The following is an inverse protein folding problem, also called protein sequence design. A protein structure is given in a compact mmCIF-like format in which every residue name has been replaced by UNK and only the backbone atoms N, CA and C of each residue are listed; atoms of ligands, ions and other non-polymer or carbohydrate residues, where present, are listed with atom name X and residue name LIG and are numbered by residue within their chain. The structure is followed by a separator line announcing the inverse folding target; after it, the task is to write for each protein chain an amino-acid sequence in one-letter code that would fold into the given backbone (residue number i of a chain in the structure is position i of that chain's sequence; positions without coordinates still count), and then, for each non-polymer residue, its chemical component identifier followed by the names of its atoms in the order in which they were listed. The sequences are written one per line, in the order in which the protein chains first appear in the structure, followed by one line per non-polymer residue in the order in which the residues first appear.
data_IF_838506561074
#
_entry.id   IF_838506561074
#
_cell.length_a   1.000
_cell.length_b   1.000
_cell.length_c   1.000
_cell.angle_alpha   90.00
_cell.angle_beta   90.00
_cell.angle_gamma   90.00
#
_symmetry.space_group_name_H-M   'P 1'
#
loop_
_entity.id
_entity.type
_entity.pdbx_description
1 polymer ?
#
# COMPACT_ATOMS: atom_id res chain seq x y z
N UNK A 1 -11.77 -11.00 -65.97
CA UNK A 1 -11.71 -10.16 -64.62
C UNK A 1 -12.57 -10.56 -63.58
N UNK A 2 -11.85 -11.12 -62.41
CA UNK A 2 -12.08 -11.66 -61.30
C UNK A 2 -10.87 -11.23 -60.30
N UNK A 3 -11.21 -10.28 -59.01
CA UNK A 3 -10.61 -10.65 -57.94
C UNK A 3 -10.73 -11.27 -57.40
N UNK A 4 -9.79 -12.08 -56.80
CA UNK A 4 -9.70 -13.08 -55.33
C UNK A 4 -9.35 -12.17 -54.32
N UNK A 5 -10.09 -12.05 -53.70
CA UNK A 5 -10.28 -11.55 -52.12
C UNK A 5 -9.62 -12.41 -51.21
N UNK A 6 -7.88 -12.52 -50.65
CA UNK A 6 -7.59 -12.56 -49.79
C UNK A 6 -8.07 -12.28 -48.45
N UNK A 7 -8.38 -12.72 -47.83
CA UNK A 7 -8.71 -11.46 -46.14
C UNK A 7 -7.61 -12.05 -45.71
N UNK A 8 -7.24 -10.99 -44.93
CA UNK A 8 -6.53 -10.55 -44.22
C UNK A 8 -7.06 -11.07 -42.53
N UNK A 9 -6.71 -12.09 -41.73
CA UNK A 9 -7.26 -11.83 -40.76
C UNK A 9 -6.40 -11.04 -39.67
N UNK A 10 -6.68 -10.20 -39.71
CA UNK A 10 -5.85 -9.33 -38.60
C UNK A 10 -6.31 -10.17 -36.88
N UNK A 11 -5.08 -10.27 -36.83
CA UNK A 11 -5.46 -11.03 -35.29
C UNK A 11 -5.04 -9.72 -34.28
N UNK A 12 -5.96 -9.10 -34.18
CA UNK A 12 -5.71 -8.16 -32.89
C UNK A 12 -5.80 -8.46 -31.91
N UNK A 13 -4.25 -9.10 -31.73
CA UNK A 13 -4.10 -9.39 -29.98
C UNK A 13 -4.20 -8.05 -29.40
N UNK A 14 -5.39 -8.18 -28.64
CA UNK A 14 -5.85 -7.24 -27.53
C UNK A 14 -4.67 -7.31 -26.55
N UNK A 15 -4.40 -6.43 -26.07
CA UNK A 15 -3.12 -7.10 -24.86
C UNK A 15 -4.01 -7.42 -24.10
N UNK A 16 -3.76 -8.72 -23.10
CA UNK A 16 -4.56 -9.34 -21.85
C UNK A 16 -4.11 -7.93 -20.97
N UNK A 17 -4.44 -7.09 -20.81
CA UNK A 17 -4.59 -6.54 -19.32
C UNK A 17 -4.44 -7.35 -18.11
N UNK A 18 -2.87 -7.97 -17.64
CA UNK A 18 -2.90 -8.56 -16.98
C UNK A 18 -3.11 -7.82 -15.87
N UNK A 19 -4.09 -8.43 -14.85
CA UNK A 19 -4.60 -7.66 -13.24
C UNK A 19 -3.59 -7.70 -12.41
N UNK A 20 -3.52 -6.19 -12.25
CA UNK A 20 -2.52 -5.31 -11.29
C UNK A 20 -2.91 -4.93 -9.69
N UNK A 21 -1.95 -5.15 -9.15
CA UNK A 21 -1.90 -5.45 -7.80
C UNK A 21 -1.31 -4.08 -7.25
N UNK A 22 -1.76 -3.95 -6.61
CA UNK A 22 -1.22 -2.20 -6.16
C UNK A 22 -1.27 -2.63 -4.63
N UNK A 23 0.24 -2.16 -3.52
CA UNK A 23 0.44 -1.81 -2.44
C UNK A 23 0.36 -0.85 -1.99
N UNK A 24 -0.03 -0.05 -1.29
CA UNK A 24 0.68 1.57 -0.73
C UNK A 24 1.30 1.52 0.46
N UNK A 25 2.28 2.19 0.93
CA UNK A 25 2.99 1.74 1.83
C UNK A 25 3.52 3.45 2.25
N UNK A 26 3.41 3.24 3.65
CA UNK A 26 3.69 4.47 4.64
C UNK A 26 5.10 4.33 5.11
N UNK A 27 5.64 5.49 5.50
CA UNK A 27 6.75 5.59 6.03
C UNK A 27 7.16 5.54 7.91
N UNK A 28 8.11 4.96 8.34
CA UNK A 28 8.18 5.03 9.73
C UNK A 28 7.98 6.08 9.97
N UNK A 29 8.25 6.46 11.67
CA UNK A 29 8.56 7.65 12.37
C UNK A 29 9.67 7.89 11.95
N UNK A 30 10.80 8.85 12.50
CA UNK A 30 12.27 9.28 12.87
C UNK A 30 12.36 8.51 13.84
N UNK A 31 14.31 8.24 14.25
CA UNK A 31 14.57 7.81 15.20
C UNK A 31 14.58 8.39 16.22
N UNK A 32 14.87 10.23 16.47
CA UNK A 32 14.74 11.11 17.18
C UNK A 32 13.31 11.31 18.09
N UNK A 33 12.41 10.96 17.45
CA UNK A 33 10.74 11.48 17.70
C UNK A 33 10.68 9.85 18.26
N UNK A 34 10.88 8.73 18.04
CA UNK A 34 10.72 7.52 18.92
C UNK A 34 11.51 7.32 19.89
N UNK A 35 13.05 7.88 20.24
CA UNK A 35 13.51 7.85 21.35
C UNK A 35 13.23 8.69 22.27
N UNK A 36 11.99 9.64 22.01
CA UNK A 36 11.14 10.03 23.37
C UNK A 36 10.23 9.86 23.56
N UNK A 37 9.62 8.70 23.23
CA UNK A 37 8.54 7.89 23.75
C UNK A 37 9.03 6.89 24.83
N UNK A 38 8.30 6.82 25.84
CA UNK A 38 8.06 5.61 26.75
C UNK A 38 8.00 4.20 25.71
N UNK A 39 8.81 3.24 26.00
CA UNK A 39 9.24 2.21 24.99
C UNK A 39 7.69 1.34 24.57
N UNK A 40 6.66 1.53 26.01
CA UNK A 40 5.33 0.75 25.52
C UNK A 40 4.71 1.77 24.51
N UNK A 41 4.85 2.96 24.55
CA UNK A 41 4.94 3.81 23.18
C UNK A 41 5.28 4.11 21.78
N UNK A 42 6.11 3.48 21.64
CA UNK A 42 7.06 3.03 20.32
C UNK A 42 6.42 2.72 19.40
N UNK A 43 6.30 2.99 18.30
CA UNK A 43 5.54 2.39 17.26
C UNK A 43 6.85 1.78 15.96
N UNK A 44 7.60 2.39 16.28
CA UNK A 44 8.41 1.76 14.96
C UNK A 44 9.93 1.85 15.27
N UNK A 45 9.73 0.94 16.44
CA UNK A 45 11.26 0.08 16.77
C UNK A 45 12.44 -0.12 15.88
N UNK A 46 11.50 -0.38 14.62
CA UNK A 46 12.07 -1.11 13.39
C UNK A 46 11.66 -0.58 12.16
N UNK A 47 12.61 0.19 11.71
CA UNK A 47 12.12 0.65 10.55
C UNK A 47 11.71 0.68 9.45
N UNK A 48 11.43 -1.17 9.02
CA UNK A 48 11.26 -1.93 7.89
C UNK A 48 9.87 -2.66 8.30
N UNK A 49 8.76 -2.36 9.43
CA UNK A 49 7.63 -3.29 9.37
C UNK A 49 6.90 -2.98 8.32
N UNK A 50 6.69 -1.78 7.86
CA UNK A 50 5.70 -1.97 6.68
C UNK A 50 6.28 -2.19 5.06
N UNK A 51 7.58 -1.89 5.14
CA UNK A 51 8.32 -2.70 4.22
C UNK A 51 8.27 -4.17 3.98
N UNK A 52 8.17 -4.79 5.23
CA UNK A 52 9.05 -5.97 5.37
C UNK A 52 6.93 -6.90 5.04
N UNK A 53 5.82 -6.22 5.77
CA UNK A 53 4.68 -6.52 5.40
C UNK A 53 4.22 -6.16 3.85
N UNK A 54 4.74 -5.38 3.18
CA UNK A 54 4.66 -5.03 2.09
C UNK A 54 4.69 -6.30 1.31
N UNK A 55 6.65 -6.76 1.73
CA UNK A 55 7.17 -7.42 0.77
C UNK A 55 6.21 -9.06 1.09
N UNK A 56 6.22 -9.36 1.88
CA UNK A 56 5.58 -10.63 2.35
C UNK A 56 4.37 -10.35 1.66
N UNK A 57 3.80 -9.31 1.55
CA UNK A 57 2.16 -9.57 0.69
C UNK A 57 2.61 -9.91 -0.51
N UNK A 58 3.32 -9.40 -1.50
CA UNK A 58 4.01 -9.62 -2.54
C UNK A 58 4.07 -10.84 -3.06
N UNK A 59 4.97 -11.64 -2.05
CA UNK A 59 5.56 -12.91 -1.91
C UNK A 59 3.75 -14.00 -1.85
N UNK A 60 2.89 -13.48 -0.95
CA UNK A 60 1.25 -14.27 -1.23
C UNK A 60 0.96 -13.61 -2.29
N UNK A 61 0.77 -12.43 -2.52
CA UNK A 61 0.33 -12.45 -4.04
C UNK A 61 0.91 -13.14 -5.14
N UNK A 62 1.81 -13.32 -5.56
CA UNK A 62 2.52 -14.15 -6.22
C UNK A 62 2.05 -15.73 -6.48
N UNK A 63 1.54 -16.02 -5.05
CA UNK A 63 1.35 -17.47 -4.85
C UNK A 63 -0.10 -17.78 -4.76
N UNK A 64 -0.99 -16.62 -4.88
CA UNK A 64 -2.23 -16.54 -5.08
C UNK A 64 -3.00 -16.73 -6.36
N UNK A 65 -2.06 -15.53 -6.99
CA UNK A 65 -2.59 -15.30 -8.82
C UNK A 65 -1.37 -15.32 -9.70
N UNK A 66 -0.31 -15.62 -9.16
CA UNK A 66 0.34 -16.05 -10.26
C UNK A 66 2.16 -15.38 -9.61
N UNK A 67 3.14 -16.20 -10.13
CA UNK A 67 4.13 -15.25 -10.13
C UNK A 67 4.83 -14.72 -10.95
N UNK A 68 3.78 -14.25 -11.86
CA UNK A 68 4.28 -12.77 -13.22
C UNK A 68 3.22 -12.04 -12.33
N UNK A 69 2.35 -12.11 -11.67
CA UNK A 69 1.34 -10.86 -11.35
C UNK A 69 2.20 -9.36 -11.07
N UNK A 70 1.72 -8.83 -11.56
CA UNK A 70 2.52 -7.32 -11.68
C UNK A 70 1.73 -6.65 -10.62
N UNK A 71 2.61 -6.10 -10.02
CA UNK A 71 2.34 -5.28 -8.38
C UNK A 71 3.56 -3.58 -8.56
N UNK A 72 2.59 -2.99 -8.37
CA UNK A 72 2.97 -1.50 -8.09
C UNK A 72 2.97 -1.44 -6.72
N UNK A 73 4.05 -0.88 -6.29
CA UNK A 73 4.61 -0.94 -4.64
C UNK A 73 4.85 0.45 -4.75
N UNK A 74 3.98 1.83 -3.94
CA UNK A 74 3.28 3.00 -4.25
C UNK A 74 4.36 3.12 -2.25
N UNK A 75 5.28 3.56 -2.52
CA UNK A 75 5.88 4.38 -0.78
C UNK A 75 6.62 5.39 -0.97
N UNK A 76 6.20 5.89 0.42
CA UNK A 76 6.07 7.10 0.59
C UNK A 76 7.78 7.32 1.58
N UNK A 77 8.38 8.19 0.28
CA UNK A 77 9.69 8.48 0.78
C UNK A 77 10.03 9.13 1.49
N UNK A 78 10.10 9.92 2.09
CA UNK A 78 10.31 11.19 3.07
C UNK A 78 10.44 10.50 4.33
N UNK A 79 9.73 9.52 4.85
CA UNK A 79 9.51 8.73 6.09
C UNK A 79 11.19 8.23 5.95
N UNK A 80 11.44 7.47 5.52
CA UNK A 80 12.63 6.56 5.06
C UNK A 80 13.77 7.36 4.88
N UNK A 81 13.99 8.54 4.39
CA UNK A 81 14.94 8.89 4.44
C UNK A 81 15.50 9.91 5.49
N UNK A 82 14.26 10.28 6.50
CA UNK A 82 14.69 10.71 7.69
C UNK A 82 14.99 10.03 8.51
N UNK A 83 14.50 8.72 8.27
CA UNK A 83 14.76 7.80 9.72
C UNK A 83 16.46 7.06 9.00
N UNK A 84 16.28 7.06 8.18
CA UNK A 84 18.05 6.55 7.05
C UNK A 84 18.83 7.87 7.58
N UNK A 85 18.78 8.57 7.13
CA UNK A 85 19.69 9.97 8.35
C UNK A 85 19.94 9.75 9.62
N UNK A 86 18.82 9.68 10.49
CA UNK A 86 19.04 9.33 11.72
C UNK A 86 19.11 8.21 12.12
N UNK A 87 19.67 7.08 11.40
CA UNK A 87 19.91 5.74 12.00
C UNK A 87 21.79 5.18 10.78
N UNK A 88 22.08 6.38 10.35
CA UNK A 88 22.84 6.38 9.03
C UNK A 88 22.97 5.17 8.16
N UNK A 89 21.72 5.01 7.85
CA UNK A 89 21.66 3.71 6.95
C UNK A 89 21.12 4.21 5.59
N UNK A 90 21.41 3.19 4.74
CA UNK A 90 20.67 4.20 2.93
C UNK A 90 19.30 3.09 2.86
N UNK A 91 18.53 3.41 3.53
CA UNK A 91 16.64 2.65 3.81
C UNK A 91 16.58 2.91 2.27
N UNK A 92 16.27 4.08 1.25
CA UNK A 92 16.03 4.18 0.47
C UNK A 92 16.47 3.42 -0.46
N UNK A 93 18.14 2.65 -0.44
CA UNK A 93 18.33 1.78 -1.33
C UNK A 93 18.33 0.15 -1.55
N UNK A 94 18.45 0.07 0.12
CA UNK A 94 17.61 -1.33 0.39
C UNK A 94 16.20 -1.35 0.02
N UNK A 95 15.28 -0.65 -0.22
CA UNK A 95 14.00 -0.68 -0.77
C UNK A 95 13.90 -0.86 -2.11
N UNK A 96 14.69 0.02 -2.60
CA UNK A 96 15.21 -0.14 -3.93
C UNK A 96 15.66 -1.94 -4.52
N UNK A 97 16.50 -2.12 -3.64
CA UNK A 97 17.14 -3.97 -4.00
C UNK A 97 15.89 -4.51 -3.47
N UNK A 98 14.59 -4.29 -2.09
CA UNK A 98 13.64 -5.36 -2.15
C UNK A 98 12.55 -5.33 -3.22
N UNK A 99 12.49 -3.62 -3.83
CA UNK A 99 11.73 -4.07 -5.51
C UNK A 99 12.26 -4.83 -6.60
N UNK A 100 13.38 -4.73 -6.89
CA UNK A 100 14.14 -5.19 -7.78
C UNK A 100 14.42 -6.69 -7.18
N UNK A 101 14.29 -7.09 -6.31
CA UNK A 101 14.21 -8.81 -6.04
C UNK A 101 13.26 -9.80 -6.39
N UNK A 102 11.91 -8.68 -6.09
CA UNK A 102 10.61 -8.74 -6.10
C UNK A 102 9.78 -8.19 -7.57
N UNK A 103 10.56 -8.13 -8.26
CA UNK A 103 10.24 -7.48 -9.53
C UNK A 103 8.99 -6.60 -9.79
N UNK A 104 8.64 -5.52 -8.27
CA UNK A 104 8.24 -4.71 -8.60
C UNK A 104 8.42 -3.69 -8.56
N UNK A 105 7.00 -2.92 -9.61
CA UNK A 105 7.25 -1.37 -10.06
C UNK A 105 7.39 -0.71 -8.72
N UNK A 106 8.19 0.05 -8.21
CA UNK A 106 8.46 0.97 -7.06
C UNK A 106 8.10 2.44 -7.59
N UNK A 107 7.20 3.15 -7.05
CA UNK A 107 6.91 4.35 -7.15
C UNK A 107 7.31 5.20 -6.06
N UNK A 108 7.95 5.94 -6.07
CA UNK A 108 8.09 6.84 -4.70
C UNK A 108 6.88 8.10 -4.80
N UNK A 109 6.25 8.63 -3.61
CA UNK A 109 5.62 9.47 -3.49
C UNK A 109 6.10 10.39 -2.40
N UNK A 110 5.55 11.57 -1.91
CA UNK A 110 5.33 12.23 -0.66
C UNK A 110 4.35 13.05 -0.27
N UNK A 111 3.05 12.76 -0.86
CA UNK A 111 1.85 13.24 -0.20
C UNK A 111 0.41 12.32 -0.72
N UNK A 112 -0.13 12.49 -0.01
CA UNK A 112 -2.09 12.10 -0.37
C UNK A 112 -2.33 12.29 -1.55
N UNK A 113 -2.08 13.04 -2.01
CA UNK A 113 -2.34 13.69 -3.96
C UNK A 113 -1.49 12.89 -4.78
N UNK A 114 -0.01 12.66 -4.25
CA UNK A 114 0.75 11.68 -5.42
C UNK A 114 0.61 10.24 -5.23
N UNK A 115 0.32 10.12 -4.33
CA UNK A 115 -0.39 8.64 -3.92
C UNK A 115 -1.94 7.84 -4.56
N UNK A 116 -2.94 9.16 -4.32
CA UNK A 116 -4.09 9.07 -5.15
C UNK A 116 -3.99 9.37 -6.78
N UNK A 117 -3.24 9.90 -7.12
CA UNK A 117 -2.77 10.08 -8.45
C UNK A 117 -1.89 8.70 -9.07
N UNK A 118 -0.90 8.33 -8.51
CA UNK A 118 -0.61 6.73 -8.36
C UNK A 118 -1.30 5.76 -9.07
N UNK A 119 -2.32 5.94 -7.89
CA UNK A 119 -3.25 4.69 -7.71
C UNK A 119 -4.42 4.98 -9.28
N UNK A 120 -5.01 6.15 -9.23
CA UNK A 120 -5.49 6.37 -10.51
C UNK A 120 -4.89 6.07 -11.70
N UNK A 121 -3.27 6.31 -11.66
CA UNK A 121 -2.39 5.86 -13.11
C UNK A 121 -2.50 4.27 -13.32
N UNK A 122 -3.22 3.42 -12.48
CA UNK A 122 -3.48 1.78 -12.83
C UNK A 122 -4.68 1.51 -13.34
N UNK A 123 -4.84 0.51 -13.88
CA UNK A 123 -5.98 -0.45 -14.30
C UNK A 123 -5.67 -1.47 -14.25
N UNK A 124 -7.18 -2.18 -13.81
CA UNK A 124 -7.86 -3.59 -13.36
C UNK A 124 -7.21 -4.08 -12.32
N UNK A 125 -7.34 -3.15 -11.40
CA UNK A 125 -6.44 -3.13 -9.64
C UNK A 125 -6.88 -4.34 -9.53
N UNK A 126 -6.80 -5.37 -8.85
CA UNK A 126 -7.29 -6.91 -8.70
C UNK A 126 -7.59 -6.82 -7.04
N UNK A 127 -5.92 -6.11 -6.40
CA UNK A 127 -6.06 -6.11 -4.76
C UNK A 127 -5.43 -5.09 -4.33
N UNK A 128 -5.41 -4.20 -3.43
CA UNK A 128 -5.18 -3.29 -2.60
C UNK A 128 -4.76 -3.51 -1.65
N UNK A 129 -3.49 -2.85 -1.42
CA UNK A 129 -3.50 -3.61 0.31
C UNK A 129 -2.76 -1.66 0.71
N UNK A 130 -3.04 -1.30 2.84
CA UNK A 130 -2.76 -0.66 2.69
C UNK A 130 -1.68 -1.14 3.97
N UNK A 131 -0.59 -0.54 4.20
CA UNK A 131 0.68 -1.01 4.81
C UNK A 131 1.05 0.45 5.58
N UNK A 132 0.72 0.88 6.58
CA UNK A 132 0.99 2.01 7.33
C UNK A 132 0.58 2.68 8.75
N UNK A 133 1.35 3.73 9.43
CA UNK A 133 0.00 4.55 10.69
C UNK A 133 -1.38 4.41 9.99
N UNK A 134 -2.13 4.46 10.80
CA UNK A 134 -3.76 5.15 10.86
C UNK A 134 -4.62 5.61 12.00
N UNK A 135 -5.45 6.19 12.09
CA UNK A 135 -6.36 6.11 12.68
C UNK A 135 -7.87 5.76 12.14
N UNK A 136 -9.18 5.83 12.27
CA UNK A 136 -10.17 5.65 12.33
C UNK A 136 -11.05 5.93 10.34
N UNK A 137 -10.16 7.60 10.06
CA UNK A 137 -10.35 8.38 9.22
C UNK A 137 -9.26 8.20 8.18
N UNK A 138 -8.04 7.92 8.46
CA UNK A 138 -6.66 8.37 7.36
C UNK A 138 -5.80 7.20 7.38
N UNK A 139 -5.27 6.71 5.95
CA UNK A 139 -4.09 6.26 5.75
C UNK A 139 -3.55 7.09 5.78
N UNK A 140 -2.13 7.16 6.96
CA UNK A 140 -1.13 8.36 7.26
C UNK A 140 0.03 7.54 6.27
N UNK A 141 0.47 8.58 5.71
CA UNK A 141 1.62 8.00 4.97
C UNK A 141 3.02 7.97 5.69
N UNK A 142 3.00 9.35 6.15
CA UNK A 142 3.75 9.63 7.68
C UNK A 142 2.88 9.57 8.38
N UNK A 143 3.68 9.30 10.03
CA UNK A 143 3.56 9.83 11.67
C UNK A 143 4.85 9.99 12.39
N UNK A 144 5.29 11.04 12.70
CA UNK A 144 6.13 10.81 13.25
C UNK A 144 7.61 11.16 12.89
N UNK A 145 7.53 11.16 11.39
CA UNK A 145 8.56 11.64 10.75
C UNK A 145 9.19 13.03 10.96
N UNK A 146 8.69 13.94 10.64
CA UNK A 146 9.11 15.75 10.48
C UNK A 146 8.76 16.40 11.93
N UNK A 147 7.46 15.50 13.15
CA UNK A 147 7.15 16.50 14.14
C UNK A 147 6.44 15.07 14.78
N UNK A 148 6.79 14.47 16.16
CA UNK A 148 6.68 13.77 16.98
C UNK A 148 4.96 13.94 17.04
N UNK A 149 4.58 12.49 16.95
CA UNK A 149 2.93 12.05 16.72
C UNK A 149 2.05 12.84 16.00
N UNK A 150 3.03 12.85 14.85
CA UNK A 150 2.03 13.82 13.93
C UNK A 150 2.06 13.24 12.32
N UNK A 151 1.14 13.80 11.67
CA UNK A 151 1.23 12.60 10.25
C UNK A 151 1.29 14.58 9.10
N UNK A 152 2.13 14.71 8.44
CA UNK A 152 1.99 15.21 7.73
C UNK A 152 1.52 15.64 6.35
N UNK A 153 1.21 13.64 6.15
CA UNK A 153 0.91 13.28 4.86
C UNK A 153 -0.02 12.06 4.57
N UNK A 154 -1.47 12.22 4.39
CA UNK A 154 -2.19 11.52 4.54
C UNK A 154 -3.19 11.18 3.53
N UNK A 155 -3.74 10.43 3.38
CA UNK A 155 -5.21 10.41 2.87
C UNK A 155 -6.47 10.06 3.58
N UNK A 156 -7.46 11.27 3.59
CA UNK A 156 -8.52 11.38 4.53
C UNK A 156 -9.61 10.53 4.05
N UNK A 157 -10.35 10.12 4.54
CA UNK A 157 -11.66 9.12 4.63
C UNK A 157 -12.38 10.22 3.13
N UNK A 158 -11.95 11.41 3.21
CA UNK A 158 -13.24 12.25 2.09
C UNK A 158 -12.58 12.44 0.83
N UNK A 159 -10.91 12.37 1.18
CA UNK A 159 -10.41 12.16 -0.13
C UNK A 159 -10.13 10.64 -0.96
N UNK A 160 -11.23 9.82 -0.29
CA UNK A 160 -11.37 8.54 -0.86
C UNK A 160 -11.95 8.94 -2.27
N UNK A 161 -13.08 9.50 -2.63
CA UNK A 161 -13.57 10.01 -3.85
C UNK A 161 -12.86 10.89 -4.91
N UNK A 162 -11.72 10.98 -4.75
CA UNK A 162 -10.67 11.76 -5.58
C UNK A 162 -9.89 10.35 -6.23
N UNK A 163 -10.42 8.72 -5.74
CA UNK A 163 -9.23 7.29 -6.10
C UNK A 163 -10.72 6.95 -7.21
N UNK A 164 -10.72 7.34 -8.53
CA UNK A 164 -10.90 6.59 -9.38
C UNK A 164 -11.52 5.56 -9.12
N UNK A 165 -12.76 4.59 -8.86
CA UNK A 165 -13.07 3.32 -8.92
C UNK A 165 -13.29 2.54 -9.87
N UNK A 166 -12.91 3.53 -11.04
CA UNK A 166 -12.85 2.45 -12.39
C UNK A 166 -11.34 2.02 -12.56
N UNK A 167 -10.48 2.07 -12.12
CA UNK A 167 -9.24 1.36 -12.26
C UNK A 167 -9.16 0.41 -11.50
N UNK A 168 -10.41 0.07 -10.65
CA UNK A 168 -10.13 -1.29 -9.94
C UNK A 168 -11.37 -2.21 -11.05
N UNK A 169 -10.85 -3.71 -10.70
CA UNK A 169 -12.02 -4.51 -10.78
C UNK A 169 -13.32 -4.65 -9.72
N UNK A 170 -14.21 -5.02 -10.53
CA UNK A 170 -15.53 -5.72 -9.77
C UNK A 170 -15.85 -5.67 -8.58
N UNK A 171 -14.23 -7.12 -8.60
CA UNK A 171 -14.51 -7.85 -7.19
C UNK A 171 -12.85 -7.72 -6.56
N UNK A 172 -12.37 -6.17 -6.50
CA UNK A 172 -10.92 -6.14 -6.16
C UNK A 172 -11.39 -6.44 -4.55
N UNK A 173 -9.82 -7.10 -4.59
CA UNK A 173 -10.06 -7.24 -2.84
C UNK A 173 -8.95 -6.05 -2.29
N UNK A 174 -9.84 -5.54 -1.04
CA UNK A 174 -8.93 -4.48 -0.79
C UNK A 174 -8.64 -4.34 0.98
N UNK A 175 -7.64 -4.39 1.09
CA UNK A 175 -7.40 -4.29 2.69
C UNK A 175 -6.53 -3.30 3.11
N UNK A 176 -6.48 -2.70 4.53
CA UNK A 176 -5.58 -1.45 4.97
C UNK A 176 -5.42 -2.63 6.27
N UNK A 177 -3.94 -2.49 6.77
CA UNK A 177 -3.49 -3.33 7.85
C UNK A 177 -2.78 -2.38 9.24
N UNK A 178 -3.34 -1.26 8.51
CA UNK A 178 -3.51 -0.03 9.88
C UNK A 178 -4.63 -0.07 10.49
N UNK A 179 -4.17 0.40 11.68
CA UNK A 179 -5.03 0.32 13.45
C UNK A 179 -6.24 1.41 12.85
N UNK A 180 -7.08 1.11 13.13
CA UNK A 180 -8.29 1.43 13.52
C UNK A 180 -9.63 2.24 12.25
N UNK A 181 -9.07 1.32 11.06
CA UNK A 181 -9.47 1.58 9.55
C UNK A 181 -11.03 1.45 9.47
N UNK A 182 -11.33 -0.18 10.05
CA UNK A 182 -12.63 -0.34 9.89
C UNK A 182 -13.53 0.45 10.81
N UNK A 183 -13.16 1.51 11.64
CA UNK A 183 -14.19 2.19 12.36
C UNK A 183 -14.64 3.14 11.32
N UNK A 184 -13.91 4.11 10.40
CA UNK A 184 -14.51 4.47 9.82
C UNK A 184 -14.13 4.54 8.25
N UNK A 185 -13.30 4.38 8.07
CA UNK A 185 -12.50 4.04 7.11
C UNK A 185 -13.51 3.08 5.94
N UNK A 186 -13.98 2.22 6.46
CA UNK A 186 -14.17 1.03 5.37
C UNK A 186 -15.59 1.35 4.97
N UNK A 187 -16.32 2.08 5.77
CA UNK A 187 -17.42 2.17 5.09
C UNK A 187 -17.66 3.05 4.14
N UNK A 188 -16.64 4.47 4.86
CA UNK A 188 -16.24 5.25 3.52
C UNK A 188 -16.16 4.79 2.25
N UNK A 189 -14.89 4.20 2.47
CA UNK A 189 -14.59 3.16 1.35
C UNK A 189 -15.76 2.65 0.22
N UNK A 190 -16.22 2.00 0.94
CA UNK A 190 -17.37 0.83 0.65
C UNK A 190 -18.52 1.76 -0.57
N UNK A 191 -18.85 3.00 0.57
CA UNK A 191 -19.94 4.43 -0.12
C UNK A 191 -19.42 4.72 -1.44
N UNK A 192 -17.86 5.13 -1.85
CA UNK A 192 -16.86 5.47 -2.63
C UNK A 192 -16.52 4.49 -3.69
N UNK A 193 -16.06 3.29 -3.20
CA UNK A 193 -15.83 2.64 -4.46
C UNK A 193 -16.59 1.12 -4.79
N UNK A 194 -17.89 1.28 -4.23
CA UNK A 194 -18.81 0.17 -4.38
C UNK A 194 -18.25 -1.50 -4.26
N UNK A 195 -17.10 -1.71 -3.44
CA UNK A 195 -17.18 -2.62 -2.69
C UNK A 195 -15.91 -2.58 -1.54
N UNK A 196 -16.09 -3.56 -0.61
CA UNK A 196 -15.19 -3.46 0.64
C UNK A 196 -13.88 -3.05 0.71
N UNK A 197 -13.50 -2.58 1.81
CA UNK A 197 -11.98 -2.44 2.02
C UNK A 197 -12.30 -3.28 3.84
N UNK A 198 -11.19 -4.51 3.86
CA UNK A 198 -10.90 -5.00 5.24
C UNK A 198 -10.06 -3.70 5.57
N UNK A 199 -10.76 -3.38 7.27
CA UNK A 199 -9.75 -2.39 8.11
C UNK A 199 -10.03 -3.16 9.48
N UNK A 200 -9.04 -2.64 10.10
CA UNK A 200 -8.88 -2.83 11.97
C UNK A 200 -10.17 -2.45 12.53
N UNK A 201 -10.75 -2.98 13.54
CA UNK A 201 -11.21 -2.32 14.73
C UNK A 201 -10.48 -2.86 15.49
N UNK A 202 -9.69 -1.62 16.13
CA UNK A 202 -8.59 -1.87 17.07
C UNK A 202 -7.30 -1.75 16.87
N UNK A 203 -6.27 -1.64 17.35
CA UNK A 203 -5.12 -1.64 17.17
C UNK A 203 -4.22 -2.66 16.28
N UNK A 204 -3.70 -2.29 15.31
CA UNK A 204 -2.45 -4.05 14.59
C UNK A 204 -0.76 -3.74 15.08
N UNK A 205 -1.01 -5.01 15.22
CA UNK A 205 0.75 -5.62 15.67
C UNK A 205 1.45 -5.74 14.44
N UNK A 206 2.61 -6.08 14.18
CA UNK A 206 3.21 -5.62 13.11
C UNK A 206 4.55 -6.61 14.17
N UNK A 207 4.90 -7.03 15.30
CA UNK A 207 5.82 -7.79 15.75
C UNK A 207 5.53 -9.63 15.30
N UNK A 208 4.08 -9.81 14.98
CA UNK A 208 3.83 -10.43 14.20
C UNK A 208 4.59 -11.20 12.99
N UNK A 209 5.37 -9.97 12.23
CA UNK A 209 6.02 -9.92 10.54
C UNK A 209 7.42 -11.34 11.59
N UNK A 210 7.60 -10.97 12.88
CA UNK A 210 8.79 -11.80 12.91
C UNK A 210 9.17 -13.25 13.44
N UNK A 211 7.65 -13.52 13.41
CA UNK A 211 6.75 -14.92 12.96
C UNK A 211 6.85 -15.74 11.25
N UNK A 212 7.19 -14.83 10.22
CA UNK A 212 6.66 -14.81 9.45
C UNK A 212 5.15 -15.17 9.08
N UNK A 213 4.37 -13.84 9.74
CA UNK A 213 2.98 -13.84 10.25
C UNK A 213 2.78 -12.65 9.26
N UNK A 214 1.63 -12.30 8.61
CA UNK A 214 0.55 -11.00 8.73
C UNK A 214 0.67 -10.41 9.27
N UNK A 215 0.17 -8.88 10.13
CA UNK A 215 0.12 -8.08 10.97
C UNK A 215 -0.93 -8.47 11.38
N UNK A 216 -1.22 -8.65 12.50
CA UNK A 216 -2.48 -9.13 13.53
C UNK A 216 -3.33 -7.80 14.19
N UNK A 217 -4.37 -7.90 14.39
CA UNK A 217 -4.87 -6.70 14.98
C UNK A 217 -5.68 -7.35 16.76
N UNK A 218 -5.88 -6.84 17.65
CA UNK A 218 -6.31 -6.41 19.06
C UNK A 218 -7.66 -6.86 19.21
N UNK A 219 -8.63 -6.26 18.36
CA UNK A 219 -9.85 -6.44 17.79
C UNK A 219 -10.05 -7.32 17.15
N UNK A 220 -10.62 -7.10 16.05
CA UNK A 220 -11.04 -7.74 14.37
C UNK A 220 -11.04 -6.98 13.14
N UNK A 221 -11.08 -8.23 11.61
CA UNK A 221 -10.78 -7.01 10.63
C UNK A 221 -12.39 -7.23 10.18
N UNK A 222 -12.68 -5.82 9.89
CA UNK A 222 -14.35 -5.82 9.61
C UNK A 222 -14.19 -5.38 7.74
N UNK A 223 -15.16 -5.66 7.30
CA UNK A 223 -15.40 -5.05 6.16
C UNK A 223 -16.12 -4.12 5.87
#
# INVERSE_FOLDING_TARGET
MKPWALSLLLILGLPLFGSQHVILCGGPASRKWENLRIEQDRHDSWWANFIRASTMRMDEIRKSYGSDSKITWIVYKNGYLTRGRDDEKPYSSWIVEQAIKRRAELVWINTGDQAISTINLQRDIVTFDFFGHSNRHCFMLDYGSDVMAVSQAWIHESDLEKISRRVFTKNAFCQSWGCHTGESMSAVWKSSMGFPLVGAKGKTDYAALSLGKMPTVSGEWIR
#
